data_IF_386769477287
#
_entry.id   IF_386769477287
#
_cell.length_a   1.000
_cell.length_b   1.000
_cell.length_c   1.000
_cell.angle_alpha   90.00
_cell.angle_beta   90.00
_cell.angle_gamma   90.00
#
_symmetry.space_group_name_H-M   'P 1'
#
loop_
_entity.id
_entity.type
_entity.pdbx_description
1 polymer ?
#
# COMPACT_ATOMS: atom_id res chain seq x y z
N UNK A 1 -8.40 51.66 -57.58
CA UNK A 1 -9.66 52.41 -56.66
C UNK A 1 -10.33 50.77 -56.16
N UNK A 2 -10.34 50.51 -54.75
CA UNK A 2 -11.17 49.52 -54.22
C UNK A 2 -11.06 47.98 -54.32
N UNK A 3 -10.75 47.26 -53.72
CA UNK A 3 -11.34 47.18 -52.06
C UNK A 3 -11.16 45.83 -51.66
N UNK A 4 -10.12 45.50 -50.64
CA UNK A 4 -9.95 44.03 -49.85
C UNK A 4 -11.65 43.32 -50.09
N UNK A 5 -10.98 41.75 -50.19
CA UNK A 5 -11.88 41.28 -48.78
C UNK A 5 -10.78 39.51 -48.62
N UNK A 6 -11.06 39.39 -47.41
CA UNK A 6 -10.59 37.94 -47.09
C UNK A 6 -11.26 36.44 -47.66
N UNK A 7 -10.54 35.79 -47.82
CA UNK A 7 -11.37 34.30 -47.04
C UNK A 7 -10.60 32.77 -47.19
N UNK A 8 -10.42 32.35 -45.89
CA UNK A 8 -9.81 31.32 -45.22
C UNK A 8 -8.84 30.33 -46.34
N UNK A 9 -8.05 30.05 -44.69
CA UNK A 9 -7.48 28.70 -44.63
C UNK A 9 -8.45 27.57 -44.55
N UNK A 10 -8.37 26.60 -45.17
CA UNK A 10 -8.81 25.24 -44.64
C UNK A 10 -7.43 24.36 -44.64
N UNK A 11 -6.34 24.43 -44.00
CA UNK A 11 -5.27 23.14 -43.80
C UNK A 11 -6.14 21.86 -42.77
N UNK A 12 -6.61 21.05 -43.49
CA UNK A 12 -7.15 20.02 -42.91
C UNK A 12 -5.86 19.43 -42.37
N UNK A 13 -5.32 19.64 -41.26
CA UNK A 13 -4.41 18.65 -40.25
C UNK A 13 -4.88 17.32 -39.95
N UNK A 14 -5.52 16.17 -40.03
CA UNK A 14 -5.54 15.27 -39.33
C UNK A 14 -4.83 15.04 -38.28
N UNK A 15 -4.73 15.89 -37.02
CA UNK A 15 -4.21 15.37 -35.50
C UNK A 15 -5.20 14.26 -35.26
N UNK A 16 -4.66 12.80 -35.57
CA UNK A 16 -4.84 11.37 -34.50
C UNK A 16 -3.89 11.74 -33.22
N UNK A 17 -5.23 12.75 -32.61
CA UNK A 17 -4.38 12.86 -31.03
C UNK A 17 -4.64 11.71 -30.51
N UNK A 18 -3.58 10.83 -30.20
CA UNK A 18 -4.05 9.60 -28.85
C UNK A 18 -4.16 10.02 -28.03
N UNK A 19 -5.37 10.13 -27.68
CA UNK A 19 -6.03 10.49 -26.51
C UNK A 19 -5.34 9.41 -25.40
N UNK A 20 -4.19 9.24 -24.79
CA UNK A 20 -4.04 8.94 -23.62
C UNK A 20 -5.07 9.77 -22.73
N UNK A 21 -6.18 8.71 -22.11
CA UNK A 21 -6.91 9.38 -21.37
C UNK A 21 -6.43 8.83 -20.12
N UNK A 22 -5.46 10.15 -19.26
CA UNK A 22 -4.95 9.59 -17.80
C UNK A 22 -6.41 9.09 -17.13
N UNK A 23 -6.61 7.98 -17.22
CA UNK A 23 -7.62 7.29 -16.29
C UNK A 23 -7.46 8.45 -14.72
N UNK A 24 -8.29 8.88 -14.47
CA UNK A 24 -8.12 9.95 -12.97
C UNK A 24 -8.08 8.43 -11.61
N UNK A 25 -6.75 8.20 -11.37
CA UNK A 25 -7.40 7.37 -10.40
C UNK A 25 -7.83 7.28 -8.96
N UNK A 26 -8.60 8.96 -8.45
CA UNK A 26 -9.86 8.70 -8.14
C UNK A 26 -11.00 8.16 -8.37
N UNK A 27 -11.41 8.32 -9.65
CA UNK A 27 -13.16 7.69 -10.29
C UNK A 27 -12.91 6.22 -10.03
N UNK A 28 -11.95 5.74 -10.20
CA UNK A 28 -11.77 4.11 -10.13
C UNK A 28 -11.49 3.67 -8.80
N UNK A 29 -11.31 4.51 -7.82
CA UNK A 29 -11.59 4.10 -6.03
C UNK A 29 -13.19 4.39 -6.03
N UNK A 30 -13.89 5.09 -6.51
CA UNK A 30 -15.14 5.72 -6.52
C UNK A 30 -15.74 4.37 -5.70
N UNK A 31 -15.82 3.49 -6.94
CA UNK A 31 -16.45 2.15 -7.13
C UNK A 31 -16.15 0.97 -5.34
N UNK A 32 -15.07 1.45 -4.96
CA UNK A 32 -14.92 0.56 -3.82
C UNK A 32 -15.85 0.06 -3.08
N UNK A 33 -16.04 -1.38 -3.04
CA UNK A 33 -17.14 -1.74 -1.48
C UNK A 33 -16.24 -1.76 -0.50
N UNK A 34 -15.42 -1.32 0.29
CA UNK A 34 -14.76 -0.65 1.22
C UNK A 34 -13.86 0.36 1.20
N UNK A 35 -14.20 1.40 1.49
CA UNK A 35 -13.23 2.64 2.18
C UNK A 35 -13.18 2.40 3.42
N UNK A 36 -11.57 2.42 3.85
CA UNK A 36 -10.75 2.17 5.43
C UNK A 36 -11.30 3.82 5.60
N UNK A 37 -11.48 3.81 7.38
CA UNK A 37 -11.55 5.58 7.11
C UNK A 37 -9.92 6.06 7.84
N UNK A 38 -9.87 7.35 8.05
CA UNK A 38 -8.69 7.91 8.10
C UNK A 38 -8.26 7.24 9.33
N UNK A 39 -9.22 7.52 10.64
CA UNK A 39 -8.91 7.12 11.80
C UNK A 39 -8.34 5.60 11.76
N UNK A 40 -9.05 4.38 10.81
CA UNK A 40 -8.15 3.19 11.64
C UNK A 40 -7.24 3.20 10.57
N UNK A 41 -7.06 3.72 9.21
CA UNK A 41 -5.87 3.47 8.37
C UNK A 41 -4.11 4.27 9.60
N UNK A 42 -4.71 4.99 10.40
CA UNK A 42 -3.53 6.06 11.14
C UNK A 42 -3.21 4.64 12.30
N UNK A 43 -4.06 3.55 13.01
CA UNK A 43 -4.19 3.00 13.81
C UNK A 43 -3.33 2.10 13.35
N UNK A 44 -3.68 1.59 11.90
CA UNK A 44 -3.39 0.36 11.51
C UNK A 44 -1.69 0.70 10.86
N UNK A 45 -1.50 2.06 10.33
CA UNK A 45 -0.17 2.67 10.08
C UNK A 45 0.63 2.45 11.24
N UNK A 46 -0.18 3.01 12.61
CA UNK A 46 1.02 3.23 13.76
C UNK A 46 1.13 1.82 14.47
N UNK A 47 0.32 1.00 14.27
CA UNK A 47 0.78 -0.16 15.11
C UNK A 47 1.60 -1.11 13.68
N UNK A 48 1.55 -0.96 12.57
CA UNK A 48 2.49 -1.62 11.19
C UNK A 48 3.63 -0.85 11.80
N UNK A 49 4.33 0.42 11.62
CA UNK A 49 5.51 0.93 12.41
C UNK A 49 6.11 0.71 13.51
N UNK A 50 5.02 0.19 14.97
CA UNK A 50 5.88 -0.15 15.81
C UNK A 50 6.11 -1.32 15.75
N UNK A 51 5.49 -2.59 15.12
CA UNK A 51 5.86 -3.32 14.65
C UNK A 51 7.16 -3.66 14.01
N UNK A 52 7.33 -2.96 12.91
CA UNK A 52 8.00 -3.15 12.00
C UNK A 52 9.53 -2.78 12.92
N UNK A 53 9.39 -1.31 13.46
CA UNK A 53 10.51 -0.51 14.39
C UNK A 53 11.19 -1.08 15.66
N UNK A 54 10.23 -2.02 15.43
CA UNK A 54 10.47 -3.24 16.80
C UNK A 54 11.13 -4.29 16.74
N UNK A 55 11.37 -5.06 15.47
CA UNK A 55 11.63 -6.15 14.60
C UNK A 55 13.11 -5.53 14.04
N UNK A 56 12.78 -4.26 13.44
CA UNK A 56 13.98 -3.69 12.59
C UNK A 56 13.98 -2.26 12.93
N UNK A 57 15.27 -2.41 14.20
CA UNK A 57 15.32 -0.51 14.62
C UNK A 57 15.59 0.31 13.56
N UNK A 58 16.62 -0.50 12.65
CA UNK A 58 17.05 0.44 11.97
C UNK A 58 16.60 0.84 10.40
N UNK A 59 15.07 0.42 10.28
CA UNK A 59 14.22 1.02 9.74
C UNK A 59 13.59 2.77 10.14
N UNK A 60 13.87 2.77 11.46
CA UNK A 60 13.81 4.54 11.76
C UNK A 60 15.29 5.28 11.28
N UNK A 61 15.83 4.39 10.46
CA UNK A 61 17.29 5.10 9.83
C UNK A 61 16.95 5.73 8.40
N UNK A 62 18.09 6.69 8.09
CA UNK A 62 17.91 6.76 6.35
C UNK A 62 18.52 5.69 5.71
N UNK A 63 17.98 5.88 4.82
CA UNK A 63 18.52 4.51 3.79
C UNK A 63 17.28 2.92 4.07
N UNK A 64 16.42 3.05 5.16
CA UNK A 64 15.50 1.65 5.38
C UNK A 64 15.07 1.12 4.19
N UNK A 65 15.17 1.84 2.95
CA UNK A 65 14.48 0.58 1.85
C UNK A 65 15.57 -0.53 1.79
N UNK A 66 16.90 -0.45 1.47
CA UNK A 66 17.66 -1.83 1.94
C UNK A 66 17.62 -2.75 2.54
N UNK A 67 16.86 -2.15 4.11
CA UNK A 67 16.24 -3.78 4.76
C UNK A 67 14.91 -4.29 3.94
N UNK A 68 13.74 -3.88 3.24
CA UNK A 68 13.27 -4.08 2.98
C UNK A 68 13.58 -4.60 1.39
N UNK A 69 14.50 -4.61 1.06
CA UNK A 69 14.99 -4.86 -0.48
C UNK A 69 15.25 -6.36 0.21
N UNK A 70 16.39 -6.52 1.29
CA UNK A 70 16.50 -8.05 1.68
C UNK A 70 15.99 -8.78 2.77
N UNK A 71 14.70 -8.59 2.15
CA UNK A 71 13.90 -9.30 3.44
C UNK A 71 13.48 -10.98 2.34
N UNK A 72 13.63 -11.50 2.99
CA UNK A 72 13.30 -13.07 2.53
C UNK A 72 11.80 -13.12 1.96
N UNK A 73 11.42 -14.14 1.46
CA UNK A 73 10.15 -14.34 1.33
C UNK A 73 9.15 -14.70 2.11
N UNK A 74 9.73 -15.84 3.09
CA UNK A 74 9.31 -15.88 4.65
C UNK A 74 9.18 -14.81 5.90
N UNK A 75 10.22 -13.55 5.48
CA UNK A 75 9.88 -12.33 5.95
C UNK A 75 8.67 -11.70 5.37
N UNK A 76 8.60 -11.24 4.56
CA UNK A 76 7.79 -10.41 3.74
C UNK A 76 6.09 -11.45 3.86
N UNK A 77 6.42 -12.42 3.84
CA UNK A 77 4.84 -13.32 4.32
C UNK A 77 4.36 -13.25 5.86
N UNK A 78 5.67 -12.97 6.46
CA UNK A 78 5.39 -13.13 8.20
C UNK A 78 4.52 -11.70 8.04
N UNK A 79 5.01 -10.70 7.62
CA UNK A 79 4.57 -9.36 7.91
C UNK A 79 3.03 -9.53 6.90
N UNK A 80 2.98 -9.40 6.19
CA UNK A 80 1.38 -9.65 5.66
C UNK A 80 0.59 -10.31 6.09
N UNK A 81 1.11 -11.48 6.89
CA UNK A 81 0.35 -11.96 8.07
C UNK A 81 -0.14 -10.94 9.33
N UNK A 82 0.68 -10.83 9.70
CA UNK A 82 0.42 -9.43 10.86
C UNK A 82 -0.57 -8.45 10.11
N UNK A 83 -0.39 -8.00 9.11
CA UNK A 83 -1.23 -6.68 8.38
C UNK A 83 -2.40 -8.03 8.30
N UNK A 84 -2.40 -8.30 7.77
CA UNK A 84 -4.34 -9.14 7.46
C UNK A 84 -5.03 -9.03 8.96
N UNK A 85 -4.14 -9.67 9.81
CA UNK A 85 -4.49 -10.09 10.99
C UNK A 85 -4.97 -8.48 11.94
N UNK A 86 -4.18 -7.75 12.02
CA UNK A 86 -4.41 -6.30 12.91
C UNK A 86 -5.95 -5.57 11.87
N UNK A 87 -5.67 -6.03 10.37
CA UNK A 87 -7.02 -5.61 9.43
C UNK A 87 -8.16 -6.17 9.96
N UNK A 88 -8.15 -7.25 9.93
CA UNK A 88 -9.35 -7.93 10.37
C UNK A 88 -10.18 -7.76 12.29
N UNK A 89 -8.90 -7.68 13.07
CA UNK A 89 -9.63 -7.28 14.38
C UNK A 89 -10.15 -5.51 14.73
N UNK A 90 -9.03 -4.71 13.23
CA UNK A 90 -9.71 -3.41 12.91
C UNK A 90 -11.03 -2.90 12.76
N UNK A 91 -11.44 -4.04 11.43
CA UNK A 91 -12.21 -3.21 10.13
C UNK A 91 -13.43 -4.41 10.11
N UNK A 92 -13.27 -6.08 10.62
CA UNK A 92 -14.12 -6.98 10.79
C UNK A 92 -13.52 -7.42 9.52
N UNK A 93 -13.83 -9.32 9.42
CA UNK A 93 -13.04 -10.57 8.05
C UNK A 93 -13.91 -9.48 6.97
N UNK A 94 -15.15 -9.51 7.06
CA UNK A 94 -15.27 -8.97 5.90
C UNK A 94 -15.38 -8.17 5.05
N UNK A 95 -14.81 -6.50 5.46
CA UNK A 95 -13.96 -5.95 4.85
C UNK A 95 -12.60 -5.45 4.86
N UNK A 96 -11.69 -6.71 5.70
CA UNK A 96 -10.97 -7.17 5.15
C UNK A 96 -10.84 -7.97 4.06
N UNK A 97 -11.62 -9.18 4.09
CA UNK A 97 -11.77 -9.83 2.56
C UNK A 97 -12.30 -8.15 1.16
N UNK A 98 -12.82 -7.81 1.60
CA UNK A 98 -13.28 -6.17 0.27
C UNK A 98 -11.58 -5.88 -0.35
N UNK A 99 -10.93 -5.39 1.14
CA UNK A 99 -9.49 -4.71 0.77
C UNK A 99 -9.11 -5.73 0.02
N UNK A 100 -8.82 -7.27 0.57
CA UNK A 100 -7.90 -8.04 -0.22
C UNK A 100 -8.55 -8.63 -1.95
N UNK A 101 -10.09 -8.77 -1.90
CA UNK A 101 -10.48 -9.38 -3.46
C UNK A 101 -11.09 -8.36 -4.26
N UNK A 102 -11.64 -7.09 -3.38
CA UNK A 102 -11.88 -6.30 -4.63
C UNK A 102 -11.30 -5.18 -5.09
N UNK A 103 -10.66 -5.14 -5.98
CA UNK A 103 -9.45 -3.77 -6.59
C UNK A 103 -9.56 -2.82 -6.69
N UNK A 104 -10.99 -1.82 -6.37
CA UNK A 104 -10.92 -0.59 -6.16
C UNK A 104 -10.65 -0.37 -4.76
N UNK A 105 -11.31 -1.55 -3.95
CA UNK A 105 -11.21 -1.27 -2.31
C UNK A 105 -9.36 -1.46 -2.43
N UNK A 106 -8.72 -2.51 -2.99
CA UNK A 106 -7.41 -2.49 -2.25
C UNK A 106 -6.55 -1.26 -3.01
N UNK A 107 -7.00 -0.78 -3.81
CA UNK A 107 -6.18 0.47 -4.43
C UNK A 107 -6.30 1.85 -3.64
N UNK A 108 -7.75 1.92 -3.12
CA UNK A 108 -8.24 2.93 -1.94
C UNK A 108 -7.52 3.36 -0.56
N UNK A 109 -7.23 1.61 -0.36
CA UNK A 109 -6.39 1.22 1.22
C UNK A 109 -4.99 1.76 0.41
N UNK A 110 -4.33 1.37 -0.67
CA UNK A 110 -3.02 1.54 -1.12
C UNK A 110 -2.72 3.14 -0.70
N UNK A 111 -3.48 4.31 -1.42
CA UNK A 111 -3.44 5.30 -1.36
C UNK A 111 -3.63 5.88 -0.31
N UNK A 112 -4.30 5.30 0.67
CA UNK A 112 -4.70 6.01 2.01
C UNK A 112 -3.71 5.35 3.16
N UNK A 113 -2.78 4.33 2.63
CA UNK A 113 -1.69 4.01 3.37
C UNK A 113 -0.34 4.85 2.52
N UNK A 114 -0.25 5.05 1.64
CA UNK A 114 0.88 6.06 1.59
C UNK A 114 0.42 7.42 1.95
N UNK A 115 -1.06 8.24 1.79
CA UNK A 115 -1.49 9.22 2.43
C UNK A 115 -0.68 9.56 3.64
N UNK A 116 -1.24 8.11 4.76
CA UNK A 116 -1.38 8.25 6.24
C UNK A 116 0.46 7.77 6.83
N UNK A 117 1.38 7.03 5.70
CA UNK A 117 2.43 5.99 6.72
C UNK A 117 3.81 7.41 6.43
N UNK A 118 3.73 7.92 7.65
CA UNK A 118 5.18 8.41 7.46
C UNK A 118 6.41 7.49 8.57
N UNK A 119 6.40 6.54 7.96
CA UNK A 119 7.28 5.40 8.59
C UNK A 119 8.29 6.10 9.80
N UNK A 120 7.71 6.25 10.68
CA UNK A 120 7.89 7.01 12.04
C UNK A 120 7.24 6.22 13.34
N UNK A 121 7.57 5.30 14.24
CA UNK A 121 7.12 4.98 15.53
C UNK A 121 7.89 5.31 16.83
N UNK A 122 6.70 5.18 18.09
CA UNK A 122 7.32 5.42 19.26
C UNK A 122 7.22 4.27 19.70
N UNK A 123 8.16 2.94 19.33
CA UNK A 123 8.35 1.92 19.86
C UNK A 123 7.79 1.51 21.19
N UNK A 124 6.86 0.60 21.51
CA UNK A 124 6.20 0.35 23.11
C UNK A 124 7.14 -0.86 23.33
N UNK A 125 8.53 -0.77 24.01
CA UNK A 125 9.36 -1.93 24.40
C UNK A 125 8.77 -3.05 25.12
N UNK A 126 7.71 -3.02 25.75
CA UNK A 126 7.15 -4.10 26.75
C UNK A 126 6.01 -4.85 25.67
N UNK A 127 5.69 -4.17 24.73
CA UNK A 127 4.49 -4.98 24.26
C UNK A 127 5.79 -5.11 22.86
N UNK A 128 6.75 -4.76 22.40
CA UNK A 128 7.73 -5.22 21.52
C UNK A 128 8.26 -7.49 21.99
N UNK A 129 8.81 -6.82 23.10
CA UNK A 129 9.52 -7.91 23.81
C UNK A 129 8.16 -9.05 23.86
N UNK A 130 7.18 -8.67 24.40
CA UNK A 130 5.98 -9.55 23.96
C UNK A 130 5.77 -10.09 22.19
N UNK A 131 5.75 -9.59 21.88
CA UNK A 131 5.84 -9.77 20.30
C UNK A 131 6.80 -10.55 19.29
N UNK A 132 8.06 -10.35 19.61
CA UNK A 132 9.02 -11.00 18.88
C UNK A 132 9.05 -12.51 19.16
N UNK A 133 8.84 -13.34 20.06
CA UNK A 133 8.39 -14.59 20.28
C UNK A 133 7.55 -14.86 19.17
N UNK A 134 6.22 -14.49 19.03
CA UNK A 134 5.33 -15.00 18.17
C UNK A 134 5.51 -14.78 16.50
N UNK A 135 6.49 -13.58 16.54
CA UNK A 135 6.80 -13.18 15.09
C UNK A 135 8.13 -14.77 14.60
N UNK A 136 8.96 -14.90 15.62
CA UNK A 136 9.82 -15.67 14.97
C UNK A 136 9.16 -17.08 15.05
N UNK A 137 8.15 -17.36 15.61
CA UNK A 137 7.11 -18.64 15.84
C UNK A 137 6.58 -18.99 14.29
N UNK A 138 5.73 -17.54 13.86
CA UNK A 138 4.69 -17.45 12.83
C UNK A 138 5.90 -17.30 11.95
N UNK A 139 7.28 -16.77 11.15
CA UNK A 139 8.30 -17.01 10.35
C UNK A 139 8.90 -18.46 10.44
N UNK A 140 9.18 -18.79 11.38
CA UNK A 140 9.74 -20.37 11.05
C UNK A 140 8.70 -21.37 10.86
N UNK A 141 7.48 -21.47 10.42
CA UNK A 141 6.21 -21.90 10.21
C UNK A 141 5.88 -21.85 9.08
N UNK A 142 6.11 -20.36 8.60
CA UNK A 142 5.71 -20.12 6.97
C UNK A 142 7.45 -20.51 6.05
N UNK A 143 8.39 -20.70 6.85
CA UNK A 143 9.76 -20.91 6.05
C UNK A 143 9.94 -22.32 5.76
N UNK A 144 9.45 -23.03 7.27
CA UNK A 144 8.72 -24.48 6.73
C UNK A 144 7.88 -24.86 5.48
N UNK A 145 7.22 -24.32 5.70
CA UNK A 145 5.88 -23.99 4.97
C UNK A 145 6.19 -23.66 3.41
N UNK A 146 7.15 -23.01 3.03
CA UNK A 146 7.66 -22.44 1.28
C UNK A 146 8.58 -23.03 0.56
N UNK A 147 8.25 -23.61 -0.22
CA UNK A 147 9.03 -24.42 -1.22
C UNK A 147 10.61 -23.62 -1.06
N UNK A 148 11.34 -24.92 -1.27
CA UNK A 148 12.75 -24.92 -1.47
C UNK A 148 13.39 -22.99 -2.17
N UNK A 149 13.01 -23.11 -3.61
CA UNK A 149 13.05 -22.23 -4.32
C UNK A 149 12.75 -20.73 -4.37
N UNK A 150 12.14 -20.73 -3.17
CA UNK A 150 11.54 -19.36 -2.35
C UNK A 150 12.26 -19.30 -0.80
N UNK A 151 13.32 -20.19 -0.72
CA UNK A 151 13.88 -20.33 0.92
C UNK A 151 15.63 -19.67 0.25
#
# INVERSE_FOLDING_TARGET
MRKTLFTLICAALCHTSFANSAENPTAYTEHAKYKISATDIKILVRQLNNIEQCLFPDLAKPNYQQIYDNWSVAESMTMLYFQQNLLKELIGEQNAQFIEKDEPSRLYFEQMHEKYNHQKANVDKSRCEDFKPVYAQIKQQIEYSIPQVYK
#
